data_IF_879801017045
#
_entry.id   IF_879801017045
#
_cell.length_a   1.000
_cell.length_b   1.000
_cell.length_c   1.000
_cell.angle_alpha   90.00
_cell.angle_beta   90.00
_cell.angle_gamma   90.00
#
_symmetry.space_group_name_H-M   'P 1'
#
loop_
_entity.id
_entity.type
_entity.pdbx_description
1 polymer ?
#
# COMPACT_ATOMS: atom_id res chain seq x y z
N UNK A 1 11.44 -21.98 18.92
CA UNK A 1 12.67 -21.38 18.30
C UNK A 1 12.82 -19.39 19.41
N UNK A 2 13.58 -18.71 19.71
CA UNK A 2 13.22 -17.54 20.49
C UNK A 2 12.27 -16.80 19.34
N UNK A 3 12.15 -15.80 20.18
CA UNK A 3 10.93 -14.89 19.41
C UNK A 3 11.60 -13.92 19.16
N UNK A 4 12.93 -13.52 19.26
CA UNK A 4 13.86 -12.36 19.25
C UNK A 4 14.33 -12.32 17.21
N UNK A 5 14.16 -13.49 16.84
CA UNK A 5 14.82 -13.22 15.17
C UNK A 5 13.58 -12.44 14.93
N UNK A 6 12.09 -13.09 15.15
CA UNK A 6 10.95 -12.52 14.31
C UNK A 6 10.76 -11.06 14.92
N UNK A 7 10.31 -10.99 16.53
CA UNK A 7 10.16 -9.26 16.93
C UNK A 7 11.38 -8.38 16.25
N UNK A 8 12.37 -8.59 16.18
CA UNK A 8 13.49 -7.73 15.49
C UNK A 8 13.38 -7.57 14.23
N UNK A 9 13.38 -8.84 13.68
CA UNK A 9 13.12 -8.91 11.83
C UNK A 9 11.82 -7.77 11.62
N UNK A 10 10.88 -7.93 12.82
CA UNK A 10 9.46 -7.02 11.92
C UNK A 10 10.00 -5.64 12.44
N UNK A 11 10.52 -4.78 13.95
CA UNK A 11 10.65 -3.62 14.12
C UNK A 11 11.66 -2.82 13.20
N UNK A 12 12.68 -4.03 12.48
CA UNK A 12 13.36 -3.48 11.49
C UNK A 12 12.88 -3.14 10.49
N UNK A 13 11.68 -3.85 9.74
CA UNK A 13 10.95 -3.76 8.44
C UNK A 13 9.98 -2.31 8.70
N UNK A 14 9.85 -2.48 10.31
CA UNK A 14 8.86 -0.70 10.42
C UNK A 14 9.81 0.65 10.32
N UNK A 15 10.84 -0.02 10.88
CA UNK A 15 11.77 1.19 10.83
C UNK A 15 12.69 1.45 9.40
N UNK A 16 12.86 0.68 8.64
CA UNK A 16 13.00 1.12 7.45
C UNK A 16 12.20 1.73 6.38
N UNK A 17 10.94 0.86 6.36
CA UNK A 17 9.25 1.92 6.04
C UNK A 17 9.25 3.16 6.07
N UNK A 18 10.11 3.74 7.04
CA UNK A 18 9.65 5.28 7.47
C UNK A 18 10.88 6.07 7.08
N UNK A 19 12.27 5.60 6.27
CA UNK A 19 13.30 6.05 5.73
C UNK A 19 12.79 7.15 4.57
N UNK A 20 12.00 6.44 3.53
CA UNK A 20 11.15 6.97 1.93
C UNK A 20 10.10 7.82 2.57
N UNK A 21 9.53 7.81 3.22
CA UNK A 21 8.41 8.70 3.66
C UNK A 21 8.64 9.99 3.84
N UNK A 22 9.43 11.16 4.47
CA UNK A 22 9.96 12.21 4.28
C UNK A 22 9.86 12.48 2.77
N UNK A 23 10.19 12.12 1.94
CA UNK A 23 10.23 12.32 0.61
C UNK A 23 9.18 12.16 -0.54
N UNK A 24 8.20 11.02 -0.13
CA UNK A 24 7.00 10.93 -0.73
C UNK A 24 6.10 11.99 -0.13
N UNK A 25 5.81 12.48 1.06
CA UNK A 25 5.32 12.94 1.57
C UNK A 25 5.12 14.36 1.10
N UNK A 26 6.51 15.47 0.85
CA UNK A 26 7.54 16.41 0.00
C UNK A 26 6.50 16.48 -1.32
N UNK A 27 6.79 14.87 -1.96
CA UNK A 27 6.06 14.78 -3.06
C UNK A 27 4.89 14.60 -3.64
N UNK A 28 3.65 14.66 -2.31
CA UNK A 28 2.53 14.36 -2.13
C UNK A 28 2.13 13.25 -2.59
N UNK A 29 2.59 12.49 -2.64
CA UNK A 29 2.40 10.78 -3.29
C UNK A 29 1.27 9.96 -2.60
N UNK A 30 0.34 10.41 -2.38
CA UNK A 30 -0.48 9.43 -1.58
C UNK A 30 -0.54 8.00 -1.53
N UNK A 31 -0.47 7.42 -2.85
CA UNK A 31 -0.23 5.81 -2.79
C UNK A 31 1.00 5.39 -2.06
N UNK A 32 2.08 5.89 -2.02
CA UNK A 32 3.44 5.63 -1.46
C UNK A 32 3.45 5.93 0.01
N UNK A 33 3.00 6.88 0.26
CA UNK A 33 2.54 7.23 1.62
C UNK A 33 1.61 6.30 2.69
N UNK A 34 0.47 6.03 1.92
CA UNK A 34 -0.39 4.96 2.44
C UNK A 34 -0.07 3.71 2.57
N UNK A 35 0.55 2.96 1.21
CA UNK A 35 1.45 1.60 1.97
C UNK A 35 2.27 1.58 2.87
N UNK A 36 3.71 2.98 2.55
CA UNK A 36 4.37 2.50 3.87
C UNK A 36 3.98 3.10 5.62
N UNK A 37 2.47 3.74 5.86
CA UNK A 37 1.81 3.93 6.73
C UNK A 37 1.17 2.10 6.91
N UNK A 38 1.01 1.69 6.34
CA UNK A 38 0.01 0.55 6.30
C UNK A 38 1.10 -0.66 6.77
N UNK A 39 2.69 -1.14 6.03
CA UNK A 39 3.40 -1.47 6.46
C UNK A 39 4.26 -1.66 7.50
N UNK A 40 4.27 0.02 8.26
CA UNK A 40 4.49 0.19 9.04
C UNK A 40 3.90 -0.52 10.31
N UNK A 41 2.06 0.32 10.39
CA UNK A 41 1.63 -0.64 11.31
C UNK A 41 1.49 -1.67 11.51
N UNK A 42 1.74 -2.80 10.70
CA UNK A 42 1.24 -4.55 10.50
C UNK A 42 2.53 -4.67 11.19
N UNK A 43 3.60 -4.41 10.79
CA UNK A 43 5.36 -4.41 11.21
C UNK A 43 5.29 -4.40 12.99
N UNK A 44 4.74 -3.61 13.27
CA UNK A 44 4.42 -2.87 14.38
C UNK A 44 3.64 -3.91 15.53
N UNK A 45 2.46 -4.05 14.75
CA UNK A 45 2.10 -5.19 15.28
C UNK A 45 2.12 -6.59 15.39
N UNK A 46 2.87 -7.08 14.03
CA UNK A 46 3.57 -8.54 14.28
C UNK A 46 4.42 -8.38 15.06
N UNK A 47 5.34 -7.38 15.56
CA UNK A 47 6.30 -7.61 16.09
C UNK A 47 5.66 -6.90 17.63
N UNK A 48 5.06 -6.78 18.10
CA UNK A 48 4.22 -6.84 19.20
C UNK A 48 3.42 -7.77 19.62
N UNK A 49 2.86 -8.75 18.83
CA UNK A 49 2.36 -10.07 19.08
C UNK A 49 2.98 -11.11 19.51
N UNK A 50 4.47 -10.91 18.59
CA UNK A 50 5.75 -12.45 19.07
C UNK A 50 5.88 -11.78 20.39
N UNK A 51 6.36 -10.81 20.86
CA UNK A 51 6.48 -10.67 22.22
C UNK A 51 5.69 -10.50 23.74
N UNK A 52 4.28 -10.38 22.56
CA UNK A 52 3.12 -10.61 23.78
C UNK A 52 2.86 -11.93 23.58
N UNK A 53 2.99 -12.92 22.68
CA UNK A 53 1.93 -14.21 22.72
C UNK A 53 3.49 -15.61 23.01
N UNK A 54 4.37 -14.61 22.97
CA UNK A 54 5.89 -16.19 23.68
C UNK A 54 5.32 -16.98 24.52
N UNK A 55 5.25 -17.90 24.15
CA UNK A 55 5.16 -19.14 24.90
C UNK A 55 4.21 -19.07 26.04
N UNK A 56 2.70 -18.16 26.02
CA UNK A 56 1.66 -18.54 26.31
C UNK A 56 0.82 -17.84 25.78
N UNK A 57 -0.40 -18.60 25.82
CA UNK A 57 -1.48 -18.32 25.60
C UNK A 57 -2.93 -17.37 26.26
N UNK A 58 -2.46 -17.18 27.23
CA UNK A 58 -3.52 -16.30 28.29
C UNK A 58 -4.06 -14.85 27.40
N UNK A 59 -5.42 -14.83 28.11
CA UNK A 59 -6.41 -14.37 27.25
C UNK A 59 -6.61 -12.62 27.77
N UNK A 60 -5.30 -12.01 27.06
CA UNK A 60 -5.24 -10.66 27.68
C UNK A 60 -5.45 -9.83 26.32
N UNK A 61 -5.41 -8.49 25.93
CA UNK A 61 -5.30 -7.56 25.51
C UNK A 61 -6.28 -7.90 24.47
N UNK A 62 -7.68 -8.05 24.22
CA UNK A 62 -8.56 -8.82 23.57
C UNK A 62 -9.18 -7.61 22.72
N UNK A 63 -9.10 -6.54 23.46
CA UNK A 63 -9.02 -5.42 22.36
C UNK A 63 -8.08 -5.00 20.85
N UNK A 64 -7.02 -4.98 21.18
CA UNK A 64 -5.85 -5.27 20.77
C UNK A 64 -5.87 -6.31 19.37
N UNK A 65 -6.39 -7.72 20.19
CA UNK A 65 -6.87 -8.42 18.89
C UNK A 65 -7.60 -8.64 18.06
N UNK A 66 -9.18 -7.90 18.05
CA UNK A 66 -10.12 -7.13 17.70
C UNK A 66 -9.40 -6.39 16.69
N UNK A 67 -8.63 -5.30 17.05
CA UNK A 67 -7.65 -3.96 16.06
C UNK A 67 -7.18 -4.61 14.90
N UNK A 68 -5.79 -5.66 14.95
CA UNK A 68 -4.84 -6.59 14.75
C UNK A 68 -5.53 -7.18 13.71
N UNK A 69 -6.00 -8.25 14.02
CA UNK A 69 -6.91 -9.01 13.40
C UNK A 69 -7.88 -8.18 12.23
N UNK A 70 -8.39 -6.95 12.32
CA UNK A 70 -9.45 -6.56 11.55
C UNK A 70 -8.20 -5.84 10.42
N UNK A 71 -6.55 -5.08 10.92
CA UNK A 71 -5.78 -4.62 10.41
C UNK A 71 -5.50 -5.26 9.45
N UNK A 72 -4.74 -7.16 9.73
CA UNK A 72 -4.07 -7.81 8.74
C UNK A 72 -5.34 -8.01 7.53
N UNK A 73 -6.48 -8.63 8.17
CA UNK A 73 -7.57 -8.26 6.84
C UNK A 73 -7.35 -6.89 6.12
N UNK A 74 -7.31 -5.92 6.56
CA UNK A 74 -7.40 -5.13 5.68
C UNK A 74 -5.83 -4.79 4.84
N UNK A 75 -5.10 -5.20 5.57
CA UNK A 75 -3.91 -4.81 4.38
C UNK A 75 -4.25 -5.96 3.26
N UNK A 76 -4.82 -6.90 3.01
CA UNK A 76 -4.66 -7.37 1.80
C UNK A 76 -5.42 -7.08 0.88
N UNK A 77 -6.41 -6.05 1.46
CA UNK A 77 -6.68 -4.79 -0.01
C UNK A 77 -6.47 -3.76 0.09
N UNK A 78 -5.69 -3.31 0.93
CA UNK A 78 -4.48 -2.29 1.20
C UNK A 78 -3.39 -1.92 0.27
N UNK A 79 -2.82 -2.94 0.40
CA UNK A 79 -1.62 -3.09 -0.67
C UNK A 79 -1.95 -3.17 -2.12
N UNK A 80 -2.65 -4.09 -2.72
CA UNK A 80 -2.94 -3.97 -3.79
C UNK A 80 -4.17 -3.06 -4.27
N UNK A 81 -4.68 -1.88 -3.59
CA UNK A 81 -5.40 -0.28 -3.66
C UNK A 81 -4.19 0.53 -3.54
N UNK A 82 -3.20 0.73 -3.12
CA UNK A 82 -2.38 1.33 -3.27
C UNK A 82 -1.65 1.17 -4.31
N UNK A 83 -0.84 -0.08 -4.79
CA UNK A 83 0.03 -0.27 -5.59
C UNK A 83 -1.32 0.04 -7.38
N UNK A 84 -2.32 -0.33 -7.11
CA UNK A 84 -3.28 0.14 -8.17
C UNK A 84 -3.32 1.42 -8.25
N UNK A 85 -3.44 2.19 -7.47
CA UNK A 85 -3.77 4.03 -7.24
C UNK A 85 -2.64 4.53 -7.78
N UNK A 86 -1.44 3.99 -7.19
CA UNK A 86 0.36 4.31 -8.00
C UNK A 86 0.33 4.06 -9.53
N UNK A 87 -0.36 3.07 -10.01
CA UNK A 87 0.08 2.43 -11.57
C UNK A 87 -0.52 3.29 -12.09
N UNK A 88 -2.20 3.46 -11.94
CA UNK A 88 -3.29 4.09 -12.74
C UNK A 88 -2.45 5.79 -12.53
N UNK A 89 -2.11 6.60 -11.36
CA UNK A 89 -1.40 7.87 -11.21
C UNK A 89 -0.40 7.77 -12.70
N UNK A 90 0.72 6.84 -12.48
CA UNK A 90 1.69 7.03 -13.27
C UNK A 90 1.60 6.76 -14.66
N UNK A 91 0.18 6.15 -15.39
CA UNK A 91 -0.35 6.32 -16.08
C UNK A 91 -0.70 7.47 -16.74
N UNK A 92 -1.59 8.03 -16.15
CA UNK A 92 -2.26 9.79 -16.35
C UNK A 92 -1.00 10.70 -16.77
N UNK A 93 -0.23 10.11 -15.68
CA UNK A 93 1.64 11.23 -15.99
C UNK A 93 1.95 10.69 -17.77
N UNK A 94 2.42 9.44 -17.74
CA UNK A 94 3.00 9.14 -19.02
C UNK A 94 1.99 9.20 -20.17
N UNK A 95 0.71 8.97 -20.23
CA UNK A 95 -0.46 9.44 -21.29
C UNK A 95 -0.45 10.81 -21.64
N UNK A 96 -0.01 11.58 -20.49
CA UNK A 96 0.28 13.15 -21.13
C UNK A 96 -0.92 13.69 -20.62
N UNK A 97 -2.19 13.01 -19.59
CA UNK A 97 -3.29 13.56 -20.34
C UNK A 97 -3.93 14.72 -18.69
N UNK A 98 -2.53 15.15 -17.88
CA UNK A 98 -2.29 16.17 -17.26
C UNK A 98 -1.38 17.10 -16.94
N UNK A 99 -0.97 17.62 -18.54
CA UNK A 99 -0.12 18.69 -19.16
C UNK A 99 -0.99 19.63 -18.28
N UNK A 100 -1.96 20.33 -18.23
CA UNK A 100 -2.39 21.21 -17.51
C UNK A 100 -2.76 20.82 -16.20
N UNK A 101 -2.66 21.36 -15.15
CA UNK A 101 -3.74 20.92 -13.91
C UNK A 101 -3.70 21.71 -12.48
N UNK A 102 -4.65 22.24 -12.51
CA UNK A 102 -5.00 22.88 -11.52
C UNK A 102 -5.47 22.96 -10.07
N UNK A 103 -5.30 23.74 -9.04
CA UNK A 103 -4.97 23.40 -8.28
C UNK A 103 -6.47 22.66 -7.13
N UNK A 104 -7.24 22.99 -8.01
CA UNK A 104 -8.67 22.00 -7.39
C UNK A 104 -8.53 20.75 -8.23
N UNK A 105 -8.11 20.39 -9.21
CA UNK A 105 -7.55 19.08 -10.06
C UNK A 105 -6.69 18.39 -9.15
N UNK A 106 -5.62 18.98 -8.51
CA UNK A 106 -4.75 18.49 -7.47
C UNK A 106 -5.28 18.22 -6.31
N UNK A 107 -6.10 18.39 -5.58
CA UNK A 107 -7.06 18.41 -4.69
C UNK A 107 -7.94 16.91 -4.75
N UNK A 108 -8.68 17.50 -5.58
CA UNK A 108 -9.81 16.37 -6.34
C UNK A 108 -9.28 15.13 -6.44
N UNK A 109 -7.81 14.95 -6.86
CA UNK A 109 -7.10 14.02 -7.08
C UNK A 109 -6.47 12.90 -6.07
N UNK A 110 -6.09 13.98 -4.83
CA UNK A 110 -5.42 13.58 -3.64
C UNK A 110 -6.57 13.22 -2.93
N UNK A 111 -7.70 13.54 -2.42
CA UNK A 111 -9.21 12.88 -2.51
C UNK A 111 -9.39 11.37 -2.74
N UNK A 112 -9.39 11.32 -3.96
CA UNK A 112 -9.46 10.14 -4.69
C UNK A 112 -8.03 8.96 -4.29
N UNK A 113 -6.87 9.56 -4.22
CA UNK A 113 -6.21 8.61 -4.08
C UNK A 113 -6.00 8.42 -2.51
N UNK A 114 -6.43 9.10 -1.52
CA UNK A 114 -7.16 8.57 0.25
C UNK A 114 -8.51 7.92 0.09
N UNK A 115 -9.08 7.74 -0.75
CA UNK A 115 -10.55 7.30 -0.69
C UNK A 115 -9.89 5.83 -1.63
N UNK A 116 -9.59 5.34 -1.98
CA UNK A 116 -8.71 4.25 -2.85
C UNK A 116 -7.56 3.48 -1.52
N UNK A 117 -6.98 4.23 -1.45
CA UNK A 117 -5.83 3.46 -0.24
C UNK A 117 -5.88 3.36 1.23
N UNK A 118 -6.86 4.01 1.56
CA UNK A 118 -8.13 4.25 2.98
C UNK A 118 -9.01 3.59 3.31
N UNK A 119 -9.94 3.90 2.59
CA UNK A 119 -11.40 4.01 2.53
C UNK A 119 -11.69 2.36 1.91
N UNK A 120 -11.40 2.08 1.16
CA UNK A 120 -11.54 0.92 0.54
C UNK A 120 -11.78 -0.32 1.31
N UNK A 121 -9.76 -0.24 2.14
CA UNK A 121 -9.66 -0.97 3.22
C UNK A 121 -10.46 -1.05 3.96
N UNK A 122 -11.03 0.36 4.32
CA UNK A 122 -12.10 0.41 5.84
C UNK A 122 -13.43 -0.15 5.58
N UNK A 123 -13.72 -0.16 4.00
CA UNK A 123 -15.45 -0.95 3.98
C UNK A 123 -14.81 -2.28 3.54
N UNK A 124 -13.81 -2.93 3.05
CA UNK A 124 -13.65 -4.18 3.39
C UNK A 124 -13.24 -4.71 4.26
N UNK A 125 -12.69 -3.83 5.73
CA UNK A 125 -12.78 -4.61 7.21
C UNK A 125 -13.97 -4.66 7.45
N UNK A 126 -15.05 -3.92 7.18
CA UNK A 126 -16.41 -3.84 7.90
C UNK A 126 -16.78 -4.88 7.11
N UNK A 127 -16.56 -5.22 5.42
CA UNK A 127 -17.38 -5.81 4.53
C UNK A 127 -17.23 -7.58 5.41
N UNK A 128 -15.57 -8.19 5.83
CA UNK A 128 -15.45 -9.41 6.42
C UNK A 128 -15.82 -9.68 7.77
N UNK A 129 -16.81 -8.84 8.46
CA UNK A 129 -17.69 -9.58 9.46
C UNK A 129 -18.80 -10.81 8.82
N UNK A 130 -19.13 -10.71 7.41
CA UNK A 130 -20.40 -11.46 7.08
C UNK A 130 -19.36 -12.92 6.80
N UNK A 131 -18.40 -12.95 6.92
CA UNK A 131 -17.48 -14.09 6.89
C UNK A 131 -16.52 -14.78 7.69
N UNK A 132 -16.97 -14.01 8.89
CA UNK A 132 -16.38 -14.10 10.33
C UNK A 132 -16.95 -15.13 11.15
N UNK A 133 -16.57 -16.18 10.82
CA UNK A 133 -17.48 -17.20 12.45
C UNK A 133 -17.38 -16.96 13.69
N UNK A 134 -15.98 -16.78 14.25
CA UNK A 134 -15.46 -15.79 15.38
C UNK A 134 -14.63 -14.84 15.62
N UNK A 135 -14.78 -14.37 16.78
CA UNK A 135 -13.94 -13.00 17.01
C UNK A 135 -12.59 -12.96 16.55
N UNK A 136 -11.77 -13.73 16.75
CA UNK A 136 -10.29 -14.00 16.40
C UNK A 136 -9.38 -14.81 17.01
N UNK A 137 -8.80 -15.29 16.72
CA UNK A 137 -8.09 -16.69 17.09
C UNK A 137 -6.33 -15.82 17.97
N UNK A 138 -6.09 -16.74 18.66
CA UNK A 138 -4.77 -16.68 19.43
C UNK A 138 -3.81 -18.35 19.09
N UNK A 139 -2.62 -18.09 18.57
CA UNK A 139 -2.11 -18.69 18.03
C UNK A 139 -0.40 -18.43 19.01
N UNK A 140 -0.09 -19.44 19.87
CA UNK A 140 1.29 -18.95 20.42
C UNK A 140 2.48 -18.97 19.53
N UNK A 141 3.43 -18.06 19.97
CA UNK A 141 4.68 -17.25 19.26
C UNK A 141 4.13 -16.18 17.94
N UNK A 142 2.69 -16.43 17.33
CA UNK A 142 2.83 -15.37 16.44
C UNK A 142 1.45 -14.48 16.74
N UNK A 143 0.69 -14.56 17.80
CA UNK A 143 -0.17 -13.59 18.47
C UNK A 143 -1.95 -13.74 17.77
N UNK A 144 -2.62 -12.74 17.96
CA UNK A 144 -3.84 -12.61 17.41
C UNK A 144 -3.94 -12.90 15.73
N UNK A 145 -4.75 -13.82 15.40
CA UNK A 145 -4.69 -13.95 13.73
C UNK A 145 -6.25 -13.66 13.40
N UNK A 146 -6.93 -12.95 12.46
CA UNK A 146 -8.16 -13.13 11.92
C UNK A 146 -8.64 -14.41 11.44
N UNK A 147 -10.03 -14.90 12.15
CA UNK A 147 -10.66 -15.83 11.67
C UNK A 147 -11.66 -15.89 10.04
N UNK A 148 -11.65 -16.75 9.21
CA UNK A 148 -12.67 -16.33 7.96
C UNK A 148 -13.11 -17.37 7.62
N UNK A 149 -14.18 -17.73 7.61
CA UNK A 149 -15.09 -18.61 7.33
C UNK A 149 -15.23 -19.26 5.74
N UNK A 150 -13.69 -20.18 5.16
CA UNK A 150 -13.70 -20.43 4.21
C UNK A 150 -14.94 -21.23 3.46
N UNK A 151 -15.54 -20.36 2.43
CA UNK A 151 -17.15 -20.69 1.69
C UNK A 151 -17.38 -19.72 0.51
N UNK A 152 -17.73 -19.94 0.35
CA UNK A 152 -18.01 -19.08 -1.60
C UNK A 152 -18.05 -17.72 -1.49
N UNK A 153 -19.11 -17.03 -0.28
CA UNK A 153 -18.91 -15.76 0.33
C UNK A 153 -17.87 -14.75 0.42
N UNK A 154 -16.59 -15.88 1.00
CA UNK A 154 -15.59 -15.27 1.54
C UNK A 154 -14.33 -15.14 0.32
N UNK A 155 -14.78 -16.01 -0.54
CA UNK A 155 -14.36 -15.48 -2.16
C UNK A 155 -14.58 -14.83 -2.35
N UNK A 156 -15.67 -14.15 -2.57
CA UNK A 156 -15.90 -13.11 -3.44
C UNK A 156 -15.46 -11.62 -2.80
N UNK A 157 -16.18 -12.02 -1.28
CA UNK A 157 -15.67 -10.61 -0.29
C UNK A 157 -13.96 -10.32 0.05
N UNK A 158 -13.77 -11.31 -0.29
CA UNK A 158 -12.10 -11.41 0.92
C UNK A 158 -11.10 -11.53 -0.51
N UNK A 159 -11.33 -12.39 -1.30
CA UNK A 159 -10.09 -12.70 -2.25
C UNK A 159 -10.20 -12.11 -3.68
N UNK A 160 -11.36 -12.29 -4.19
CA UNK A 160 -11.62 -11.58 -5.45
C UNK A 160 -11.28 -9.85 -5.75
N UNK A 161 -12.25 -9.08 -4.96
CA UNK A 161 -11.70 -7.72 -5.01
C UNK A 161 -9.90 -7.23 -5.07
N UNK A 162 -9.35 -7.39 -3.97
CA UNK A 162 -7.85 -7.70 -3.76
C UNK A 162 -7.16 -7.93 -5.70
N UNK A 163 -7.40 -9.22 -5.75
CA UNK A 163 -6.78 -9.87 -7.12
C UNK A 163 -7.48 -9.11 -8.21
N UNK A 164 -8.61 -8.70 -7.99
CA UNK A 164 -8.77 -7.09 -9.46
C UNK A 164 -8.32 -6.23 -9.26
N UNK A 165 -7.83 -6.12 -8.27
CA UNK A 165 -7.15 -4.49 -8.11
C UNK A 165 -5.98 -4.95 -8.17
N UNK A 166 -5.02 -6.48 -8.28
CA UNK A 166 -3.71 -6.86 -8.82
C UNK A 166 -3.65 -6.69 -10.46
N UNK A 167 -4.43 -7.47 -10.90
CA UNK A 167 -4.96 -7.48 -12.22
C UNK A 167 -5.41 -5.75 -12.98
N UNK A 168 -5.45 -5.10 -12.16
CA UNK A 168 -6.01 -3.17 -12.44
C UNK A 168 -4.24 -2.96 -12.64
N UNK A 169 -3.89 -3.26 -11.70
CA UNK A 169 -2.43 -2.68 -11.88
C UNK A 169 -1.53 -2.92 -13.04
N UNK A 170 -1.46 -4.58 -13.06
CA UNK A 170 -1.12 -5.10 -14.37
C UNK A 170 -1.33 -3.98 -15.66
N UNK A 171 -2.83 -4.03 -15.64
CA UNK A 171 -3.49 -2.94 -17.02
C UNK A 171 -2.27 -1.95 -17.11
N UNK A 172 -2.75 -1.03 -15.99
CA UNK A 172 -2.30 0.13 -15.75
C UNK A 172 -0.91 0.66 -16.12
N UNK A 173 0.06 -0.46 -15.13
CA UNK A 173 1.12 -0.63 -15.08
C UNK A 173 2.07 -0.95 -16.97
N UNK A 174 1.04 -1.63 -17.48
CA UNK A 174 1.73 -2.12 -18.90
C UNK A 174 1.21 -0.65 -19.83
N UNK A 175 0.03 -0.24 -19.49
CA UNK A 175 -0.32 0.94 -20.27
C UNK A 175 0.54 2.14 -20.34
N UNK A 176 0.92 2.33 -18.89
CA UNK A 176 2.45 3.44 -18.20
C UNK A 176 3.79 2.81 -19.05
N UNK A 177 4.21 1.73 -19.11
CA UNK A 177 5.40 1.33 -19.86
C UNK A 177 5.32 1.28 -21.36
N UNK A 178 3.97 0.90 -21.58
CA UNK A 178 3.58 1.43 -23.27
C UNK A 178 3.87 2.62 -23.87
N UNK A 179 3.75 3.60 -23.02
CA UNK A 179 3.59 5.09 -23.05
C UNK A 179 4.85 5.73 -23.48
N UNK A 180 6.10 4.58 -22.01
CA UNK A 180 7.38 5.44 -21.52
C UNK A 180 7.95 4.68 -22.63
N UNK A 181 7.66 3.76 -23.12
CA UNK A 181 9.05 2.80 -24.03
C UNK A 181 8.39 4.01 -25.76
N UNK A 182 6.93 3.87 -26.31
CA UNK A 182 6.83 4.78 -27.42
C UNK A 182 7.32 6.62 -27.16
N UNK A 183 7.27 6.78 -26.00
CA UNK A 183 7.65 8.31 -26.08
C UNK A 183 9.19 8.29 -25.64
N UNK A 184 10.37 7.42 -25.34
CA UNK A 184 11.28 7.42 -24.27
C UNK A 184 12.24 8.57 -24.67
N UNK A 185 12.31 9.21 -26.52
CA UNK A 185 13.09 10.35 -26.57
C UNK A 185 12.67 11.71 -25.66
N UNK A 186 11.03 12.00 -25.84
CA UNK A 186 10.54 13.42 -25.24
C UNK A 186 9.86 13.08 -24.07
N UNK A 187 10.41 11.86 -23.54
CA UNK A 187 9.71 11.84 -21.90
C UNK A 187 9.95 12.60 -20.74
N UNK A 188 11.12 12.49 -20.68
CA UNK A 188 12.24 13.14 -20.05
C UNK A 188 12.11 14.66 -20.12
N UNK A 189 11.86 15.55 -20.93
CA UNK A 189 11.19 16.82 -21.43
C UNK A 189 10.00 16.92 -20.90
N UNK A 190 9.09 16.23 -21.46
CA UNK A 190 7.43 16.08 -20.71
C UNK A 190 7.53 15.67 -19.54
N UNK A 191 8.21 15.16 -18.91
CA UNK A 191 8.44 15.20 -17.20
C UNK A 191 8.78 16.10 -16.82
N UNK A 192 9.23 16.74 -17.17
CA UNK A 192 10.14 18.35 -17.04
C UNK A 192 8.42 19.12 -16.93
N UNK A 193 7.68 19.84 -18.11
CA UNK A 193 7.10 20.48 -18.65
C UNK A 193 5.87 20.14 -17.59
N UNK A 194 5.47 19.04 -17.51
CA UNK A 194 4.19 18.61 -16.82
C UNK A 194 3.65 19.36 -15.23
N UNK A 195 5.03 20.26 -14.83
CA UNK A 195 5.11 20.27 -13.17
C UNK A 195 5.33 19.22 -12.30
N UNK A 196 5.14 18.01 -12.66
CA UNK A 196 4.48 16.63 -11.73
C UNK A 196 5.77 16.76 -10.56
N UNK A 197 7.27 16.99 -10.65
CA UNK A 197 8.40 16.82 -9.53
C UNK A 197 9.00 15.84 -9.91
N UNK A 198 8.22 14.94 -10.90
CA UNK A 198 8.97 13.74 -10.75
C UNK A 198 9.84 13.48 -12.15
N UNK A 199 11.23 13.14 -11.53
CA UNK A 199 12.62 12.24 -12.65
C UNK A 199 12.12 11.44 -13.24
N UNK A 200 12.67 10.81 -14.16
CA UNK A 200 12.17 9.43 -15.24
C UNK A 200 13.50 8.30 -13.98
N UNK A 201 14.15 8.79 -13.37
CA UNK A 201 14.73 8.04 -12.10
C UNK A 201 13.88 7.43 -11.62
N UNK A 202 12.83 8.52 -10.55
CA UNK A 202 11.89 8.33 -9.76
C UNK A 202 10.71 7.80 -10.09
N UNK A 203 10.22 8.15 -11.27
CA UNK A 203 8.77 7.30 -12.15
C UNK A 203 9.49 5.95 -12.49
N UNK A 204 10.47 5.17 -12.95
CA UNK A 204 10.85 3.55 -13.23
C UNK A 204 10.82 3.56 -11.57
N UNK A 205 11.43 3.69 -10.61
CA UNK A 205 11.32 3.14 -9.51
C UNK A 205 10.13 3.08 -8.88
N UNK A 206 9.11 4.02 -9.03
CA UNK A 206 8.05 3.95 -8.28
C UNK A 206 6.96 2.78 -9.48
N UNK A 207 7.09 2.31 -10.43
CA UNK A 207 6.68 1.75 -11.16
C UNK A 207 7.14 0.60 -11.11
N UNK A 208 8.35 -0.01 -11.25
CA UNK A 208 8.71 -1.34 -10.68
C UNK A 208 8.60 -2.15 -9.94
N UNK A 209 8.66 -0.82 -8.33
CA UNK A 209 8.58 -1.50 -6.90
C UNK A 209 6.81 -1.72 -7.05
N UNK A 210 6.03 -0.97 -7.67
CA UNK A 210 4.34 -1.46 -7.57
C UNK A 210 4.39 -2.92 -8.20
N UNK A 211 4.71 -3.20 -9.41
CA UNK A 211 4.50 -4.56 -10.26
C UNK A 211 5.56 -5.32 -9.08
N UNK A 212 6.69 -5.25 -8.73
CA UNK A 212 7.27 -6.10 -7.78
C UNK A 212 6.66 -6.75 -6.56
N UNK A 213 5.72 -6.00 -6.06
CA UNK A 213 4.75 -6.07 -5.19
C UNK A 213 3.99 -6.82 -5.50
N UNK A 214 3.12 -6.23 -6.55
CA UNK A 214 2.07 -7.58 -7.16
C UNK A 214 2.37 -8.13 -7.52
N UNK A 215 3.50 -8.65 -8.22
CA UNK A 215 3.69 -10.33 -8.54
C UNK A 215 4.02 -10.79 -7.38
N UNK A 216 4.53 -10.34 -6.21
CA UNK A 216 4.66 -11.25 -5.09
C UNK A 216 3.44 -11.39 -4.64
N UNK A 217 2.43 -10.25 -4.13
CA UNK A 217 0.92 -10.30 -3.62
C UNK A 217 0.39 -11.50 -4.65
N UNK A 218 0.17 -11.38 -5.63
CA UNK A 218 -0.53 -12.62 -6.46
C UNK A 218 0.18 -14.05 -5.85
N UNK A 219 1.42 -14.44 -6.08
CA UNK A 219 1.77 -15.86 -5.07
C UNK A 219 1.61 -15.65 -4.41
N UNK A 220 1.45 -14.72 -2.69
CA UNK A 220 0.79 -15.02 -1.53
C UNK A 220 -0.69 -15.57 -1.76
N UNK A 221 -1.46 -14.57 -2.50
CA UNK A 221 -2.64 -14.90 -2.38
C UNK A 221 -3.19 -16.26 -3.20
N UNK A 222 -2.38 -16.94 -4.42
CA UNK A 222 -2.41 -18.38 -4.67
C UNK A 222 -1.86 -18.78 -4.11
N UNK A 223 -1.28 -18.83 -3.28
CA UNK A 223 -0.91 -20.13 -2.16
C UNK A 223 -1.75 -20.13 -1.03
N UNK A 224 -1.80 -19.09 -0.87
CA UNK A 224 -3.11 -18.70 0.77
C UNK A 224 -4.56 -19.34 0.05
N UNK A 225 -4.68 -19.08 -1.13
CA UNK A 225 -6.09 -19.96 -1.80
C UNK A 225 -5.57 -21.09 -1.86
N UNK A 226 -4.52 -22.07 -2.53
CA UNK A 226 -4.48 -23.08 -2.39
C UNK A 226 -3.82 -23.82 -1.14
N UNK A 227 -3.86 -22.81 0.08
CA UNK A 227 -3.61 -23.61 1.34
C UNK A 227 -5.08 -23.82 2.27
N UNK A 228 -6.07 -22.68 1.77
CA UNK A 228 -7.36 -22.57 2.99
C UNK A 228 -7.74 -23.31 2.31
N UNK A 229 -8.15 -23.51 1.19
CA UNK A 229 -8.88 -24.20 0.44
C UNK A 229 -8.71 -25.79 0.35
N UNK A 230 -7.91 -26.26 0.10
CA UNK A 230 -7.11 -27.58 0.27
C UNK A 230 -8.48 -29.20 0.56
N UNK A 231 -9.17 -28.70 1.88
CA UNK A 231 -10.14 -29.22 2.22
C UNK A 231 -11.57 -29.35 1.27
N UNK A 232 -11.54 -27.88 0.88
CA UNK A 232 -13.11 -27.99 -0.05
C UNK A 232 -13.71 -26.61 0.63
N UNK A 233 -15.14 -26.92 0.59
CA UNK A 233 -15.86 -25.11 0.82
C UNK A 233 -16.75 -25.60 2.11
N UNK A 234 -16.52 -24.72 3.10
CA UNK A 234 -18.05 -25.08 4.09
C UNK A 234 -19.02 -24.53 3.63
N UNK A 235 -20.54 -25.00 3.65
CA UNK A 235 -21.58 -24.36 3.35
C UNK A 235 -22.27 -22.98 4.34
N UNK A 236 -21.99 -21.96 3.57
CA UNK A 236 -22.65 -20.52 3.78
C UNK A 236 -24.04 -20.80 4.44
N UNK A 237 -24.85 -21.43 5.39
CA UNK A 237 -26.18 -21.64 5.67
C UNK A 237 -26.90 -20.40 5.81
N UNK A 238 -26.48 -19.96 7.02
CA UNK A 238 -27.36 -18.81 7.05
C UNK A 238 -26.75 -18.29 8.39
N UNK A 239 -26.89 -17.22 7.95
CA UNK A 239 -26.26 -15.67 9.05
C UNK A 239 -26.31 -16.23 10.53
N UNK A 240 -27.27 -17.20 11.23
CA UNK A 240 -27.21 -17.59 12.45
C UNK A 240 -26.45 -18.78 12.90
N UNK A 241 -26.31 -19.23 11.69
CA UNK A 241 -25.43 -20.76 11.66
C UNK A 241 -23.92 -20.79 11.77
N UNK A 242 -23.39 -18.99 10.96
CA UNK A 242 -21.98 -18.53 11.00
C UNK A 242 -21.50 -17.65 11.48
N UNK A 243 -22.43 -17.26 12.49
CA UNK A 243 -21.98 -16.70 13.73
C UNK A 243 -22.48 -17.04 15.24
N UNK A 244 -22.72 -18.26 15.12
CA UNK A 244 -22.91 -18.99 15.74
C UNK A 244 -21.75 -18.82 17.60
N UNK A 245 -22.47 -18.39 18.23
CA UNK A 245 -20.94 -18.39 19.41
C UNK A 245 -19.99 -17.37 19.19
N UNK A 246 -20.01 -16.83 17.95
CA UNK A 246 -19.17 -15.62 17.31
C UNK A 246 -18.15 -15.04 18.32
N UNK A 247 -18.66 -15.07 19.81
CA UNK A 247 -17.52 -14.17 20.90
C UNK A 247 -16.56 -14.94 21.29
N UNK A 248 -16.43 -16.40 20.71
CA UNK A 248 -15.54 -17.26 21.02
C UNK A 248 -14.02 -17.07 20.56
N UNK A 249 -13.00 -17.10 21.29
CA UNK A 249 -11.79 -16.95 21.13
C UNK A 249 -10.86 -17.93 21.65
N UNK A 250 -10.29 -18.62 19.56
CA UNK A 250 -9.48 -20.43 20.21
C UNK A 250 -8.27 -20.25 20.83
N UNK A 251 -7.12 -20.93 21.04
CA UNK A 251 -6.41 -20.70 21.64
C UNK A 251 -5.86 -22.02 20.69
N UNK A 252 -4.39 -22.07 20.53
CA UNK A 252 -3.93 -23.12 20.00
C UNK A 252 -2.35 -23.21 19.97
N UNK A 253 -1.74 -23.91 20.67
CA UNK A 253 -0.72 -23.92 21.34
C UNK A 253 0.22 -24.59 20.14
N UNK A 254 1.56 -24.12 19.94
CA UNK A 254 2.65 -24.21 18.87
C UNK A 254 2.88 -25.78 18.63
N UNK A 255 2.69 -26.49 19.89
CA UNK A 255 3.09 -28.16 19.78
C UNK A 255 1.94 -28.47 19.26
N UNK A 256 0.20 -28.91 19.26
CA UNK A 256 -0.59 -29.35 19.26
C UNK A 256 -0.92 -29.12 17.65
N UNK A 257 -0.12 -27.73 16.47
CA UNK A 257 -0.69 -27.76 15.59
C UNK A 257 0.54 -29.14 14.12
N UNK A 258 -0.34 -29.18 13.08
CA UNK A 258 0.28 -30.09 12.37
C UNK A 258 1.53 -29.33 11.93
N UNK A 259 2.90 -30.59 11.66
CA UNK A 259 4.09 -29.70 10.93
C UNK A 259 4.02 -28.81 9.51
N UNK A 260 3.12 -29.56 8.73
CA UNK A 260 2.91 -28.74 7.72
C UNK A 260 2.35 -27.05 7.68
N UNK A 261 1.31 -27.10 8.87
CA UNK A 261 0.80 -26.36 9.28
C UNK A 261 1.10 -24.93 9.46
N UNK A 262 2.29 -25.53 10.55
CA UNK A 262 3.14 -24.82 11.19
C UNK A 262 4.03 -24.01 10.14
N UNK A 263 4.69 -24.70 9.12
CA UNK A 263 5.26 -24.18 8.44
C UNK A 263 4.85 -23.06 7.72
N UNK A 264 3.56 -23.33 7.09
CA UNK A 264 2.49 -22.33 6.12
C UNK A 264 2.44 -21.28 7.40
N UNK A 265 2.46 -21.47 8.71
CA UNK A 265 1.72 -20.16 9.94
C UNK A 265 3.24 -19.33 9.51
N UNK A 266 4.62 -20.09 9.37
CA UNK A 266 5.97 -19.07 9.29
C UNK A 266 5.50 -18.62 8.12
N UNK A 267 5.45 -19.51 6.98
CA UNK A 267 5.72 -18.47 5.73
C UNK A 267 4.38 -17.01 5.64
N UNK A 268 3.81 -17.24 6.00
CA UNK A 268 2.26 -16.21 5.72
C UNK A 268 3.02 -14.88 6.92
N UNK A 269 3.70 -15.32 8.19
CA UNK A 269 3.85 -14.18 8.96
C UNK A 269 4.82 -13.76 8.32
N UNK A 270 5.83 -14.07 7.43
CA UNK A 270 7.10 -13.66 6.63
C UNK A 270 6.64 -13.05 5.92
N UNK A 271 5.46 -12.69 5.08
CA UNK A 271 5.22 -11.99 3.74
C UNK A 271 4.82 -10.51 4.50
N UNK A 272 4.15 -9.97 5.74
CA UNK A 272 4.61 -8.78 6.11
C UNK A 272 5.92 -7.84 6.20
N UNK A 273 6.46 -8.75 6.80
CA UNK A 273 7.91 -8.23 7.05
C UNK A 273 8.72 -8.10 5.66
N UNK A 274 8.75 -9.22 4.73
CA UNK A 274 8.98 -9.39 3.18
C UNK A 274 8.65 -8.27 2.35
N UNK A 275 7.39 -7.63 1.99
CA UNK A 275 6.63 -6.93 1.64
C UNK A 275 7.49 -5.41 1.78
N UNK A 276 7.72 -5.62 3.41
CA UNK A 276 8.06 -3.92 3.77
C UNK A 276 9.80 -4.17 3.57
N UNK A 277 10.53 -4.89 3.42
CA UNK A 277 12.17 -5.37 2.85
C UNK A 277 12.22 -4.63 1.26
N UNK A 278 11.21 -5.49 0.53
CA UNK A 278 11.20 -5.10 -0.86
C UNK A 278 10.66 -4.02 -1.12
N UNK A 279 9.72 -2.74 -0.53
CA UNK A 279 9.13 -1.83 -0.21
C UNK A 279 10.90 -0.99 -0.34
N UNK A 280 11.51 -1.12 0.70
CA UNK A 280 12.63 -0.34 0.94
C UNK A 280 13.52 -0.47 0.17
N UNK A 281 13.93 -1.93 -0.16
CA UNK A 281 14.91 -2.24 -1.04
C UNK A 281 14.37 -1.50 -2.60
N UNK A 282 13.62 -1.29 -2.81
CA UNK A 282 13.50 -0.61 -4.30
C UNK A 282 13.87 1.00 -4.03
N UNK A 283 13.65 1.74 -2.53
CA UNK A 283 13.97 2.70 -2.37
C UNK A 283 15.19 3.17 -1.72
N UNK A 284 15.99 2.49 -1.27
CA UNK A 284 17.08 2.20 -0.75
C UNK A 284 18.25 3.43 -1.32
N UNK A 285 18.80 2.83 -3.03
CA UNK A 285 19.66 3.43 -3.34
C UNK A 285 19.40 4.64 -4.14
N UNK A 286 17.74 5.49 -3.82
CA UNK A 286 17.87 6.98 -4.49
C UNK A 286 18.63 8.01 -3.74
N UNK A 287 19.70 8.71 -4.35
CA UNK A 287 20.24 9.86 -4.22
C UNK A 287 18.89 10.89 -3.05
N UNK A 288 17.77 10.68 -3.34
CA UNK A 288 17.04 10.98 -2.19
C UNK A 288 17.05 10.77 -0.90
N UNK A 289 17.26 9.37 -0.75
CA UNK A 289 16.98 7.84 0.55
C UNK A 289 18.67 8.33 0.98
N UNK A 290 19.46 8.29 -0.03
CA UNK A 290 20.95 8.16 0.77
C UNK A 290 20.79 9.88 1.72
N UNK A 291 20.70 10.62 0.61
CA UNK A 291 20.53 12.08 1.72
C UNK A 291 19.90 11.77 3.44
N UNK A 292 18.67 11.19 3.09
CA UNK A 292 17.85 10.98 4.06
C UNK A 292 18.39 9.94 5.23
N UNK A 293 18.73 8.68 4.88
CA UNK A 293 19.65 7.68 5.89
C UNK A 293 21.03 8.75 6.33
N UNK A 294 21.41 9.46 5.79
CA UNK A 294 23.02 9.94 6.52
C UNK A 294 22.52 10.97 7.05
N UNK A 295 20.94 11.56 7.04
CA UNK A 295 20.79 12.73 7.76
C UNK A 295 19.77 11.97 9.07
N UNK A 296 19.23 10.84 8.92
CA UNK A 296 18.66 10.19 9.86
C UNK A 296 20.04 9.79 10.83
N UNK A 297 20.85 9.07 10.47
CA UNK A 297 22.28 8.63 11.01
C UNK A 297 22.75 9.47 11.59
N UNK A 298 22.69 10.61 11.40
CA UNK A 298 23.37 11.89 11.97
C UNK A 298 22.60 12.49 13.14
N UNK A 299 21.33 11.92 12.90
CA UNK A 299 20.45 13.25 13.88
C UNK A 299 20.40 11.90 15.16
N UNK A 300 20.43 10.54 15.30
CA UNK A 300 20.43 9.36 16.09
C UNK A 300 21.88 9.30 16.45
N UNK A 301 22.85 9.81 16.10
CA UNK A 301 24.19 10.13 16.82
C UNK A 301 24.62 11.10 17.42
N UNK A 302 23.55 12.38 17.24
CA UNK A 302 23.70 13.45 18.23
C UNK A 302 22.47 13.95 19.32
N UNK A 303 21.70 12.61 18.82
CA UNK A 303 20.51 13.09 19.98
C UNK A 303 19.95 11.66 20.44
N UNK A 304 20.24 10.22 20.36
CA UNK A 304 19.78 8.97 20.83
C UNK A 304 21.37 8.81 21.10
N UNK A 305 22.19 8.82 20.81
CA UNK A 305 23.93 8.22 21.23
C UNK A 305 24.61 9.44 21.73
N UNK A 306 24.07 10.37 21.60
CA UNK A 306 24.77 12.17 22.20
C UNK A 306 26.07 12.37 21.91
N UNK A 307 26.33 11.54 20.91
CA UNK A 307 27.88 11.88 20.15
C UNK A 307 28.06 13.31 19.58
N UNK A 308 27.91 14.20 20.50
CA UNK A 308 28.63 15.52 19.48
C UNK A 308 30.10 15.14 19.35
N UNK A 309 30.06 15.39 18.14
CA UNK A 309 31.38 16.07 17.36
C UNK A 309 32.00 17.31 17.49
N UNK A 310 32.39 17.38 18.62
CA UNK A 310 33.17 18.59 18.97
C UNK A 310 33.89 19.25 17.79
N UNK A 311 33.74 19.91 16.57
CA UNK A 311 34.49 20.63 15.57
C UNK A 311 35.83 21.04 16.50
N UNK A 312 36.59 21.11 17.14
CA UNK A 312 37.78 21.25 17.29
C UNK A 312 38.86 21.69 16.31
N UNK A 313 38.93 22.89 16.18
CA UNK A 313 40.21 23.11 15.43
C UNK A 313 40.63 22.27 14.35
N UNK A 314 40.37 22.68 12.83
CA UNK A 314 40.43 22.91 12.02
C UNK A 314 41.24 24.45 12.27
N UNK A 315 42.56 24.75 12.13
CA UNK A 315 43.48 25.70 12.27
C UNK A 315 43.61 26.11 10.88
N UNK A 316 43.20 27.43 10.05
CA UNK A 316 43.80 27.95 9.38
C UNK A 316 45.71 27.80 9.48
N UNK A 317 45.98 27.06 8.79
CA UNK A 317 47.39 27.26 8.12
C UNK A 317 47.79 28.71 7.89
N UNK A 318 48.10 29.42 8.62
CA UNK A 318 48.84 30.79 8.39
C UNK A 318 50.27 30.61 8.06
N UNK A 319 50.44 31.26 6.59
CA UNK A 319 51.61 31.93 6.37
C UNK A 319 52.76 30.77 6.09
N UNK A 320 53.01 29.90 5.31
CA UNK A 320 54.53 29.70 4.99
C UNK A 320 54.92 30.72 4.02
N UNK A 321 56.02 30.99 4.21
CA UNK A 321 56.88 32.20 3.34
C UNK A 321 56.97 31.87 1.66
N UNK A 322 56.96 33.48 1.45
CA UNK A 322 57.76 33.14 -0.01
C UNK A 322 59.16 33.98 0.16
N UNK A 323 59.85 33.20 -0.72
CA UNK A 323 61.17 33.82 -0.58
C UNK A 323 60.98 34.82 -1.69
N UNK A 324 61.96 35.86 -1.65
CA UNK A 324 61.66 36.77 -2.75
C UNK A 324 63.44 36.77 -3.47
N UNK A 325 62.87 36.15 -4.50
CA UNK A 325 64.46 36.43 -5.00
C UNK A 325 64.51 37.29 -6.26
N UNK A 326 65.33 37.97 -6.45
CA UNK A 326 65.91 39.07 -6.99
C UNK A 326 65.96 38.87 -8.56
N UNK A 327 65.57 39.86 -9.49
CA UNK A 327 66.09 39.73 -11.20
C UNK A 327 67.26 39.77 -11.00
N UNK A 328 68.38 39.51 -12.04
CA UNK A 328 68.64 40.31 -12.93
C UNK A 328 68.48 39.99 -14.26
N UNK A 329 68.58 41.34 -15.26
CA UNK A 329 68.67 41.33 -16.62
C UNK A 329 70.41 41.11 -16.58
N UNK A 330 70.96 41.55 -17.84
CA UNK A 330 70.74 41.23 -19.41
C UNK A 330 71.19 39.85 -20.04
N UNK A 331 71.18 39.75 -21.06
CA UNK A 331 71.68 39.17 -22.61
C UNK A 331 70.25 38.64 -23.38
N UNK A 332 70.72 38.79 -24.81
CA UNK A 332 69.99 37.92 -25.85
C UNK A 332 70.62 37.51 -27.09
N UNK A 333 70.09 36.95 -27.75
CA UNK A 333 70.62 37.18 -29.19
C UNK A 333 68.78 37.04 -30.30
N UNK A 334 69.42 37.63 -31.49
CA UNK A 334 68.15 37.54 -32.36
C UNK A 334 67.99 36.81 -33.80
N UNK A 335 66.97 36.11 -34.41
CA UNK A 335 66.79 36.23 -35.72
C UNK A 335 64.97 36.60 -35.57
N UNK A 336 64.73 37.49 -36.75
CA UNK A 336 64.54 37.57 -38.09
C UNK A 336 63.12 36.67 -38.49
N UNK A 337 62.19 37.29 -38.94
CA UNK A 337 62.26 38.16 -39.90
C UNK A 337 60.67 38.18 -41.05
N UNK A 338 60.07 39.28 -41.21
CA UNK A 338 59.09 39.66 -42.00
C UNK A 338 57.65 40.25 -41.48
N UNK A 339 57.23 41.68 -41.93
CA UNK A 339 57.28 42.36 -42.74
C UNK A 339 55.95 41.70 -44.07
N UNK A 340 55.15 43.09 -43.62
CA UNK A 340 54.76 44.46 -43.66
C UNK A 340 53.73 44.80 -43.13
N UNK A 341 53.63 46.08 -43.00
CA UNK A 341 52.42 47.13 -43.08
C UNK A 341 51.00 46.55 -43.81
N UNK A 342 49.85 47.42 -43.27
CA UNK A 342 49.43 48.81 -42.51
C UNK A 342 48.11 48.61 -41.69
N UNK A 343 46.90 49.91 -41.56
CA UNK A 343 47.47 51.15 -40.90
C UNK A 343 46.40 51.51 -39.88
N UNK A 344 46.36 52.58 -39.09
CA UNK A 344 45.61 53.23 -38.21
C UNK A 344 44.20 52.80 -37.59
N UNK A 345 44.12 53.38 -36.43
CA UNK A 345 43.45 53.17 -35.77
C UNK A 345 43.16 55.00 -35.30
N UNK A 346 42.05 55.45 -34.17
CA UNK A 346 41.10 54.90 -33.72
C UNK A 346 39.74 55.69 -34.10
N UNK A 347 38.48 55.34 -33.00
CA UNK A 347 37.59 56.30 -32.25
C UNK A 347 36.46 55.70 -31.46
N UNK A 348 36.14 55.98 -30.77
CA UNK A 348 35.05 55.79 -29.22
C UNK A 348 33.86 55.38 -30.01
N UNK A 349 32.97 54.63 -28.84
CA UNK A 349 31.53 54.89 -28.81
C UNK A 349 31.11 53.53 -28.79
N UNK A 350 29.79 53.11 -27.18
CA UNK A 350 29.55 52.10 -27.43
C UNK A 350 27.93 51.99 -27.72
N UNK A 351 27.01 51.15 -28.27
CA UNK A 351 26.09 50.87 -27.38
C UNK A 351 25.07 49.28 -27.96
N UNK A 352 23.92 49.05 -26.94
CA UNK A 352 23.57 47.80 -27.19
C UNK A 352 22.17 46.85 -28.16
N UNK A 353 22.43 45.80 -28.26
CA UNK A 353 22.15 45.16 -29.27
C UNK A 353 20.76 45.32 -29.71
N UNK A 354 20.27 44.65 -30.95
CA UNK A 354 18.80 44.85 -30.95
C UNK A 354 17.78 43.55 -30.88
N UNK A 355 16.59 44.22 -30.57
CA UNK A 355 15.23 43.55 -30.74
C UNK A 355 15.25 42.94 -32.48
N UNK A 356 15.06 41.13 -31.97
CA UNK A 356 14.31 40.51 -33.28
C UNK A 356 12.79 40.29 -33.11
N UNK A 357 12.33 40.65 -34.57
CA UNK A 357 10.75 40.11 -34.40
C UNK A 357 10.12 39.09 -35.29
N UNK A 358 9.40 38.44 -34.70
CA UNK A 358 9.04 37.12 -35.16
C UNK A 358 7.51 37.30 -35.66
N UNK A 359 7.18 38.46 -36.53
CA UNK A 359 5.92 37.94 -37.07
C UNK A 359 5.80 37.30 -38.49
N UNK A 360 6.28 35.75 -38.31
CA UNK A 360 5.80 34.78 -39.76
C UNK A 360 5.92 33.67 -39.22
N UNK A 361 4.67 33.26 -39.35
CA UNK A 361 4.01 32.00 -39.86
C UNK A 361 2.44 31.66 -39.89
N UNK A 362 1.81 31.73 -40.87
CA UNK A 362 0.63 31.91 -41.27
C UNK A 362 0.39 29.97 -41.91
N UNK A 363 -0.89 29.80 -41.22
CA UNK A 363 -1.85 28.66 -41.92
C UNK A 363 -2.78 29.59 -42.88
N UNK A 364 -3.30 28.68 -43.87
CA UNK A 364 -4.18 28.39 -45.05
C UNK A 364 -5.22 27.78 -44.55
N UNK A 365 -6.11 28.66 -44.91
CA UNK A 365 -7.26 29.23 -44.17
C UNK A 365 -9.01 28.19 -45.01
N UNK A 366 -9.85 27.82 -44.37
CA UNK A 366 -11.37 27.55 -45.17
C UNK A 366 -11.39 26.18 -46.38
N UNK A 367 -12.68 26.09 -46.21
CA UNK A 367 -13.82 26.56 -45.83
C UNK A 367 -14.81 25.58 -44.69
N UNK A 368 -16.00 26.22 -44.28
CA UNK A 368 -16.72 26.38 -43.59
C UNK A 368 -17.61 25.45 -44.32
N UNK A 369 -18.81 24.51 -43.59
CA UNK A 369 -19.96 23.80 -43.67
C UNK A 369 -21.30 24.30 -42.35
N UNK A 370 -22.04 24.78 -42.72
CA UNK A 370 -22.89 25.16 -41.28
C UNK A 370 -23.98 24.17 -41.28
N UNK A 371 -24.18 23.33 -40.37
CA UNK A 371 -25.35 22.77 -40.13
C UNK A 371 -25.87 22.97 -38.61
N UNK A 372 -26.93 22.79 -38.22
CA UNK A 372 -27.40 23.69 -37.11
C UNK A 372 -27.92 22.14 -36.42
N UNK A 373 -28.40 23.23 -34.55
CA UNK A 373 -28.84 22.26 -33.56
C UNK A 373 -30.06 22.40 -33.60
N UNK A 374 -30.63 20.70 -33.45
CA UNK A 374 -32.02 21.08 -33.03
C UNK A 374 -32.06 20.44 -31.28
N UNK A 375 -32.91 21.73 -30.78
CA UNK A 375 -33.55 21.86 -29.50
C UNK A 375 -34.50 20.18 -29.02
N UNK A 376 -34.75 19.42 -28.30
CA UNK A 376 -35.73 18.62 -28.07
C UNK A 376 -36.56 18.84 -27.16
N UNK A 377 -37.62 19.48 -27.05
CA UNK A 377 -39.15 20.00 -26.18
C UNK A 377 -39.35 18.66 -24.71
N UNK A 378 -40.77 19.29 -24.17
CA UNK A 378 -40.94 18.01 -23.40
C UNK A 378 -42.60 18.09 -23.48
N UNK A 379 -42.89 17.73 -22.67
CA UNK A 379 -44.83 17.57 -22.18
C UNK A 379 -45.50 16.88 -23.58
N UNK A 380 -46.77 16.42 -22.91
CA UNK A 380 -47.82 15.69 -23.50
C UNK A 380 -47.89 13.83 -23.06
N UNK A 381 -48.32 12.99 -22.40
CA UNK A 381 -49.47 13.24 -21.43
C UNK A 381 -51.21 13.53 -22.07
N UNK A 382 -51.79 12.38 -22.08
CA UNK A 382 -52.97 12.00 -21.96
C UNK A 382 -53.90 10.82 -22.29
N UNK A 383 -54.95 10.83 -21.66
CA UNK A 383 -55.88 9.29 -22.08
C UNK A 383 -55.91 8.21 -22.75
N UNK A 384 -56.60 6.95 -22.48
CA UNK A 384 -56.96 6.30 -21.22
C UNK A 384 -58.10 5.17 -21.65
N UNK A 385 -58.16 4.28 -20.84
CA UNK A 385 -59.33 3.14 -20.83
C UNK A 385 -59.45 2.76 -22.03
N UNK A 386 -60.07 1.60 -21.76
CA UNK A 386 -60.31 -0.17 -20.76
C UNK A 386 -61.11 -1.14 -21.53
N UNK A 387 -61.02 -2.19 -20.78
CA UNK A 387 -61.57 -3.50 -21.36
C UNK A 387 -61.14 -4.33 -22.58
N UNK A 388 -61.09 -5.55 -22.68
CA UNK A 388 -61.56 -6.80 -22.19
C UNK A 388 -60.51 -7.74 -22.07
N UNK A 389 -60.52 -8.48 -20.35
CA UNK A 389 -61.11 -9.14 -19.73
C UNK A 389 -61.13 -10.49 -20.42
N UNK A 390 -60.11 -11.76 -20.24
CA UNK A 390 -60.53 -13.31 -19.57
C UNK A 390 -60.19 -13.49 -18.38
N UNK A 391 -60.70 -14.22 -18.20
CA UNK A 391 -60.44 -15.11 -16.66
C UNK A 391 -59.88 -16.49 -16.78
N UNK A 392 -58.99 -16.99 -15.46
CA UNK A 392 -58.76 -18.38 -14.77
C UNK A 392 -58.59 -18.49 -13.28
N UNK A 393 -59.46 -19.33 -12.52
CA UNK A 393 -59.76 -18.84 -11.25
C UNK A 393 -59.89 -20.40 -10.03
N UNK A 394 -58.52 -20.06 -9.16
CA UNK A 394 -58.84 -21.28 -8.13
C UNK A 394 -58.61 -20.44 -7.00
N UNK A 395 -59.68 -19.49 -6.16
CA UNK A 395 -60.07 -20.42 -4.62
C UNK A 395 -59.15 -20.24 -3.77
N UNK A 396 -59.80 -19.62 -2.36
CA UNK A 396 -59.29 -19.30 -1.34
C UNK A 396 -59.39 -20.97 -0.39
N UNK A 397 -57.87 -20.79 0.78
CA UNK A 397 -58.28 -21.69 1.41
C UNK A 397 -57.57 -20.81 3.01
N UNK A 398 -58.14 -20.51 4.05
CA UNK A 398 -58.10 -20.11 5.29
C UNK A 398 -57.65 -20.83 6.08
N UNK A 399 -56.70 -21.18 7.19
CA UNK A 399 -56.47 -21.44 8.42
C UNK A 399 -55.31 -20.73 9.30
N UNK A 400 -55.57 -20.98 10.63
CA UNK A 400 -54.72 -19.81 11.51
C UNK A 400 -53.38 -20.45 12.08
N UNK A 401 -52.77 -19.66 12.30
CA UNK A 401 -51.57 -19.71 13.04
C UNK A 401 -51.77 -20.00 14.12
N UNK A 402 -50.57 -21.03 14.96
CA UNK A 402 -50.78 -21.03 16.52
C UNK A 402 -50.26 -20.18 17.28
N UNK A 403 -50.61 -20.29 18.63
CA UNK A 403 -50.55 -18.97 19.50
C UNK A 403 -49.14 -19.30 20.09
N UNK A 404 -48.50 -17.66 20.79
CA UNK A 404 -47.45 -17.99 21.09
C UNK A 404 -47.20 -18.59 22.60
N UNK A 405 -46.87 -19.65 23.36
CA UNK A 405 -46.74 -19.41 24.55
C UNK A 405 -45.54 -18.48 25.37
N UNK A 406 -45.70 -18.08 26.39
CA UNK A 406 -44.29 -17.64 27.60
C UNK A 406 -43.80 -18.94 28.43
N UNK A 407 -42.94 -18.37 28.55
CA UNK A 407 -42.44 -19.78 29.46
C UNK A 407 -42.63 -18.81 31.44
N UNK A 408 -42.82 -20.37 31.98
CA UNK A 408 -42.77 -20.37 33.77
C UNK A 408 -41.63 -20.42 33.99
N UNK A 409 -41.36 -19.55 35.40
CA UNK A 409 -40.16 -19.52 36.32
C UNK A 409 -39.72 -20.83 36.72
N UNK A 410 -39.47 -21.62 36.84
CA UNK A 410 -37.78 -22.22 37.99
C UNK A 410 -37.43 -23.58 37.35
N UNK A 411 -35.99 -23.45 37.63
CA UNK A 411 -35.49 -24.09 38.98
C UNK A 411 -33.96 -23.42 38.69
N UNK A 412 -33.56 -23.31 39.94
CA UNK A 412 -32.48 -23.05 39.89
C UNK A 412 -31.56 -24.50 40.27
N UNK A 413 -30.05 -25.11 39.80
CA UNK A 413 -29.59 -25.96 40.57
C UNK A 413 -28.25 -25.46 41.17
N UNK A 414 -28.05 -25.95 42.44
CA UNK A 414 -26.58 -25.80 43.14
C UNK A 414 -25.57 -25.88 42.73
N UNK A 415 -25.01 -24.39 44.01
CA UNK A 415 -23.68 -24.61 43.65
C UNK A 415 -22.46 -25.51 43.99
N UNK A 416 -21.82 -26.46 43.23
CA UNK A 416 -20.90 -27.17 43.52
C UNK A 416 -19.47 -26.78 43.61
N UNK A 417 -18.65 -27.20 44.10
CA UNK A 417 -17.46 -26.59 44.62
C UNK A 417 -16.26 -27.85 43.41
N UNK A 418 -15.30 -27.77 42.97
CA UNK A 418 -14.85 -28.73 42.20
C UNK A 418 -13.41 -29.71 43.31
N UNK A 419 -13.99 -30.42 42.57
CA UNK A 419 -12.77 -31.67 43.52
C UNK A 419 -11.31 -31.65 42.37
N UNK A 420 -10.47 -32.30 43.07
CA UNK A 420 -9.08 -32.04 42.82
C UNK A 420 -8.60 -32.51 41.23
N UNK A 421 -7.41 -32.30 40.63
CA UNK A 421 -7.16 -32.47 39.39
C UNK A 421 -6.48 -33.67 39.50
N UNK A 422 -6.71 -34.30 38.63
CA UNK A 422 -5.77 -36.06 38.35
C UNK A 422 -5.51 -35.61 36.89
N UNK A 423 -4.56 -36.34 36.30
CA UNK A 423 -3.51 -36.57 35.05
C UNK A 423 -4.06 -36.84 34.55
N UNK A 424 -5.47 -36.87 33.32
CA UNK A 424 -5.96 -36.96 32.37
C UNK A 424 -6.98 -36.20 31.59
N UNK A 425 -6.79 -34.77 31.96
CA UNK A 425 -7.43 -33.86 30.87
C UNK A 425 -6.92 -33.49 29.98
N UNK A 426 -5.11 -33.18 29.92
CA UNK A 426 -4.90 -32.92 28.53
C UNK A 426 -4.41 -33.31 27.34
N UNK A 427 -4.79 -34.89 27.69
CA UNK A 427 -4.78 -36.09 25.93
C UNK A 427 -6.15 -35.22 25.70
N UNK A 428 -7.37 -35.35 26.53
CA UNK A 428 -8.35 -35.09 25.85
C UNK A 428 -9.00 -33.53 25.72
N UNK A 429 -8.28 -32.77 26.18
CA UNK A 429 -8.21 -31.28 25.70
C UNK A 429 -7.11 -31.08 24.62
N UNK A 430 -6.18 -32.17 23.92
CA UNK A 430 -5.46 -31.86 23.12
C UNK A 430 -6.10 -32.65 21.82
N UNK A 431 -6.70 -33.93 22.23
CA UNK A 431 -7.57 -34.30 21.14
C UNK A 431 -8.98 -33.49 20.95
N UNK A 432 -9.36 -32.78 21.63
CA UNK A 432 -10.49 -31.64 21.66
C UNK A 432 -9.92 -30.57 20.54
N UNK A 433 -8.37 -30.38 20.97
CA UNK A 433 -7.82 -29.33 20.15
C UNK A 433 -7.79 -29.31 18.71
N UNK A 434 -6.95 -30.74 18.65
CA UNK A 434 -6.87 -31.67 17.36
C UNK A 434 -8.12 -31.76 16.61
N UNK A 435 -9.43 -32.25 16.93
CA UNK A 435 -10.47 -32.58 16.50
C UNK A 435 -10.85 -30.59 16.33
N UNK A 436 -10.94 -29.76 16.89
CA UNK A 436 -11.65 -28.40 16.35
C UNK A 436 -10.60 -27.74 15.21
N UNK A 437 -8.99 -27.90 15.34
CA UNK A 437 -7.97 -27.86 14.52
C UNK A 437 -8.61 -28.46 12.82
N UNK A 438 -8.80 -30.08 13.22
CA UNK A 438 -8.86 -30.54 11.94
C UNK A 438 -10.34 -30.33 11.31
N UNK A 439 -11.39 -29.64 11.87
CA UNK A 439 -12.88 -29.14 11.69
C UNK A 439 -12.64 -28.19 11.39
N UNK A 440 -11.73 -27.02 11.75
CA UNK A 440 -11.43 -25.89 11.23
C UNK A 440 -10.28 -25.75 9.76
N UNK A 441 -10.26 -27.00 9.78
CA UNK A 441 -9.38 -27.24 8.28
C UNK A 441 -10.23 -28.10 7.45
N UNK A 442 -11.14 -29.01 7.66
CA UNK A 442 -11.87 -29.71 7.01
C UNK A 442 -13.15 -28.49 6.64
#
# INVERSE_FOLDING_TARGET
MSPVPQAVASFLAAALVLIPLPSHWRARNVPTISLAIWLFVLNVAHGVNVIVWWDNLQLKLLIWCDIVSKLVIGANMALPAACFCLAMRLEGVAAVRHAKTTYPDKRRRMVVDVAICVGTPCIYMALHYVVQGHRFDIIEDFGCQPESYVSLPEFFLVWFVPILSCLGTFAFGGMAFMHFFRRRATFARHLAASNSGLTPSRYFRLMTMSLALIIWDLVVFALTLCFNYRNGLRPWTSWADVHSNWLRVNRFPIVAIPSSDKNWLYFIWWTIPATAYMFFAFFAFGHDTVVQMVACIQWTRRRVLRQNFNRKTVTPLSSLDKPSLSSPHPHGFALMDSKDDMLASPLSGPLSPSSVDYSRFSWPDTPSTTVSIPTCPSTHALDGKAADAQSMTTSMSNDPSPPYMPPSPSTSPVLIAPPQATLRHGERDMEVIIHAYTAQVV
#
